data_IF_034462180983
#
_entry.id   IF_034462180983
#
_cell.length_a   1.000
_cell.length_b   1.000
_cell.length_c   1.000
_cell.angle_alpha   90.00
_cell.angle_beta   90.00
_cell.angle_gamma   90.00
#
_symmetry.space_group_name_H-M   'P 1'
#
loop_
_entity.id
_entity.type
_entity.pdbx_description
1 polymer ?
#
# COMPACT_ATOMS: atom_id res chain seq x y z
N UNK A 1 -34.91 -34.46 -3.61
CA UNK A 1 -35.16 -33.48 -4.43
C UNK A 1 -34.71 -32.23 -4.54
N UNK A 2 -36.22 -31.67 -4.43
CA UNK A 2 -36.15 -30.14 -3.82
C UNK A 2 -35.65 -29.50 -2.41
N UNK A 3 -35.38 -30.25 -1.48
CA UNK A 3 -34.53 -29.62 -0.63
C UNK A 3 -33.02 -29.64 -0.66
N UNK A 4 -32.56 -30.64 -1.75
CA UNK A 4 -31.12 -30.99 -2.20
C UNK A 4 -30.66 -29.66 -2.95
N UNK A 5 -31.80 -29.15 -4.40
CA UNK A 5 -31.75 -28.43 -4.91
C UNK A 5 -32.01 -26.67 -4.44
N UNK A 6 -32.97 -26.51 -3.35
CA UNK A 6 -32.83 -25.60 -2.94
C UNK A 6 -31.65 -25.24 -2.00
N UNK A 7 -30.83 -26.50 -1.44
CA UNK A 7 -29.26 -25.72 -0.72
C UNK A 7 -28.55 -25.52 -1.58
N UNK A 8 -28.04 -26.49 -2.76
CA UNK A 8 -27.20 -25.81 -3.81
C UNK A 8 -27.37 -24.46 -4.09
N UNK A 9 -28.52 -24.26 -4.59
CA UNK A 9 -28.92 -23.06 -5.13
C UNK A 9 -28.75 -21.92 -4.40
N UNK A 10 -28.66 -21.95 -3.50
CA UNK A 10 -28.53 -20.68 -2.07
C UNK A 10 -26.99 -20.94 -1.72
N UNK A 11 -26.47 -22.22 -1.74
CA UNK A 11 -25.25 -22.29 -1.20
C UNK A 11 -24.28 -21.55 -2.95
N UNK A 12 -25.01 -21.97 -3.55
CA UNK A 12 -24.05 -21.15 -5.20
C UNK A 12 -24.48 -19.97 -5.21
N UNK A 13 -25.70 -19.46 -5.11
CA UNK A 13 -26.37 -17.89 -4.69
C UNK A 13 -25.00 -17.03 -3.78
N UNK A 14 -24.93 -17.82 -2.23
CA UNK A 14 -23.93 -17.04 -1.96
C UNK A 14 -22.49 -17.10 -2.10
N UNK A 15 -21.73 -17.91 -2.93
CA UNK A 15 -20.75 -18.03 -3.50
C UNK A 15 -20.55 -17.15 -4.51
N UNK A 16 -21.33 -17.11 -5.03
CA UNK A 16 -21.33 -15.56 -6.33
C UNK A 16 -21.37 -14.46 -5.79
N UNK A 17 -22.02 -13.95 -4.57
CA UNK A 17 -22.28 -12.92 -4.02
C UNK A 17 -21.16 -12.98 -3.31
N UNK A 18 -20.13 -13.33 -2.54
CA UNK A 18 -19.41 -13.61 -2.10
C UNK A 18 -18.37 -13.27 -3.09
N UNK A 19 -17.80 -14.22 -4.33
CA UNK A 19 -17.28 -13.96 -5.15
C UNK A 19 -17.01 -12.66 -5.46
N UNK A 20 -17.96 -12.28 -5.92
CA UNK A 20 -18.40 -11.25 -6.53
C UNK A 20 -17.45 -9.77 -5.39
N UNK A 21 -18.22 -9.45 -4.48
CA UNK A 21 -18.42 -8.63 -3.56
C UNK A 21 -16.50 -8.59 -2.94
N UNK A 22 -15.91 -9.88 -2.59
CA UNK A 22 -14.82 -10.13 -2.57
C UNK A 22 -13.06 -9.89 -3.52
N UNK A 23 -14.16 -9.57 -5.03
CA UNK A 23 -13.24 -9.20 -5.83
C UNK A 23 -12.82 -7.87 -6.18
N UNK A 24 -13.42 -7.12 -5.53
CA UNK A 24 -13.76 -5.34 -6.10
C UNK A 24 -13.39 -4.40 -4.82
N UNK A 25 -11.85 -4.78 -4.29
CA UNK A 25 -11.55 -3.58 -3.47
C UNK A 25 -10.90 -2.61 -4.64
N UNK A 26 -11.28 -1.65 -4.48
CA UNK A 26 -10.65 -0.87 -5.58
C UNK A 26 -10.03 0.26 -4.26
N UNK A 27 -9.36 0.02 -3.54
CA UNK A 27 -8.46 1.16 -2.84
C UNK A 27 -7.69 1.80 -3.56
N UNK A 28 -6.71 0.91 -4.54
CA UNK A 28 -5.99 1.46 -5.59
C UNK A 28 -5.94 0.13 -6.46
N UNK A 29 -6.11 0.71 -7.71
CA UNK A 29 -6.01 -0.83 -8.55
C UNK A 29 -5.20 -1.93 -8.71
N UNK A 30 -3.35 -1.03 -8.17
CA UNK A 30 -2.45 -1.78 -7.83
C UNK A 30 -2.17 -2.23 -6.66
N UNK A 31 -3.44 -2.48 -5.44
CA UNK A 31 -3.42 -2.72 -4.10
C UNK A 31 -3.79 -4.09 -3.71
N UNK A 32 -3.72 -4.92 -2.41
CA UNK A 32 -4.49 -5.84 -1.79
C UNK A 32 -4.50 -5.50 -0.29
N UNK A 33 -5.43 -6.18 -0.14
CA UNK A 33 -4.98 -6.34 1.41
C UNK A 33 -4.25 -6.76 2.47
N UNK A 34 -3.85 -6.55 3.39
CA UNK A 34 -2.79 -6.57 4.22
C UNK A 34 -3.27 -6.71 6.06
N UNK A 35 -2.82 -7.67 6.42
CA UNK A 35 -3.56 -7.53 8.17
C UNK A 35 -3.20 -6.71 8.93
N UNK A 36 -1.94 -6.23 8.42
CA UNK A 36 -0.99 -5.09 9.27
C UNK A 36 -1.23 -3.62 9.11
N UNK A 37 -1.33 -3.24 7.54
CA UNK A 37 -1.04 -2.31 7.20
C UNK A 37 -2.69 -2.06 6.82
N UNK A 38 -3.61 -2.65 6.66
CA UNK A 38 -4.88 -2.08 6.00
C UNK A 38 -4.83 -2.93 5.00
N UNK A 39 -3.91 -2.28 3.58
CA UNK A 39 -3.45 -2.91 2.08
C UNK A 39 -1.97 -2.60 2.03
N UNK A 40 -1.47 -3.34 1.10
CA UNK A 40 0.20 -3.34 0.52
C UNK A 40 0.00 -3.07 -1.38
N UNK A 41 0.72 -2.00 -2.10
CA UNK A 41 0.95 -2.35 -3.71
C UNK A 41 1.26 -4.03 -3.55
N UNK A 42 0.15 -4.68 -4.45
CA UNK A 42 0.57 -6.40 -4.90
C UNK A 42 2.44 -6.06 -6.21
N UNK A 43 2.93 -7.56 -5.21
CA UNK A 43 4.25 -7.51 -6.22
C UNK A 43 4.04 -7.87 -7.52
N UNK A 44 5.23 -7.54 -8.60
CA UNK A 44 5.05 -7.73 -9.30
C UNK A 44 3.92 -7.47 -10.42
N UNK A 45 3.32 -6.29 -10.26
CA UNK A 45 2.15 -5.94 -10.56
C UNK A 45 2.23 -5.16 -11.57
N UNK A 46 1.47 -5.31 -12.86
CA UNK A 46 1.65 -4.22 -14.15
C UNK A 46 0.06 -3.74 -14.04
N UNK A 47 -0.72 -2.54 -13.47
CA UNK A 47 -2.15 -1.96 -14.06
C UNK A 47 -1.91 -0.50 -15.02
N UNK A 48 -2.93 -1.11 -16.15
CA UNK A 48 -3.07 0.65 -16.66
C UNK A 48 -4.20 0.90 -16.78
N UNK A 49 -4.15 2.22 -16.73
CA UNK A 49 -5.87 2.81 -17.19
C UNK A 49 -6.04 3.57 -18.73
N UNK A 50 -4.85 3.09 -19.46
CA UNK A 50 -4.66 3.37 -21.04
C UNK A 50 -4.05 4.71 -21.17
N UNK A 51 -3.88 5.75 -19.90
CA UNK A 51 -2.96 6.93 -20.01
C UNK A 51 -1.62 6.69 -19.08
N UNK A 52 -1.89 6.10 -17.97
CA UNK A 52 -0.53 5.94 -17.20
C UNK A 52 -0.57 4.27 -16.59
N UNK A 53 0.49 3.74 -16.50
CA UNK A 53 0.88 2.49 -16.01
C UNK A 53 2.08 2.75 -15.10
N UNK A 54 1.37 1.68 -13.89
CA UNK A 54 1.66 1.37 -12.88
C UNK A 54 2.64 0.07 -12.50
N UNK A 55 3.66 -0.11 -12.53
CA UNK A 55 4.82 -0.98 -12.37
C UNK A 55 5.25 -1.05 -10.85
N UNK A 56 5.22 -2.46 -10.11
CA UNK A 56 5.61 -2.65 -8.75
C UNK A 56 6.94 -3.86 -9.30
N UNK A 57 8.00 -3.85 -8.15
CA UNK A 57 9.13 -5.03 -8.14
C UNK A 57 8.33 -6.03 -7.31
N UNK A 58 9.23 -7.12 -7.24
CA UNK A 58 9.03 -8.15 -6.23
C UNK A 58 8.77 -8.39 -4.80
N UNK A 59 8.89 -7.27 -4.87
CA UNK A 59 8.16 -6.36 -3.25
C UNK A 59 7.33 -5.55 -2.75
N UNK A 60 6.59 -5.16 -4.45
CA UNK A 60 6.06 -4.25 -4.02
C UNK A 60 5.93 -2.94 -4.32
N UNK A 61 7.25 -2.44 -4.45
CA UNK A 61 7.64 -0.88 -4.51
C UNK A 61 7.64 -0.36 -6.15
N UNK A 62 7.25 1.08 -6.34
CA UNK A 62 7.45 1.50 -7.22
C UNK A 62 8.33 1.86 -8.27
N UNK A 63 9.39 1.14 -7.74
CA UNK A 63 10.64 1.07 -8.20
C UNK A 63 11.51 0.44 -8.92
N UNK A 64 12.56 0.00 -9.43
CA UNK A 64 13.06 -1.16 -10.29
C UNK A 64 13.68 -2.11 -9.08
N UNK A 65 13.60 -3.63 -9.07
CA UNK A 65 14.32 -4.26 -8.53
C UNK A 65 15.43 -4.26 -7.37
N UNK A 66 15.73 -4.71 -6.24
CA UNK A 66 16.10 -4.06 -5.02
C UNK A 66 17.79 -4.55 -5.28
N UNK A 67 19.12 -3.76 -5.89
CA UNK A 67 19.99 -4.15 -5.64
C UNK A 67 20.86 -4.48 -4.83
N UNK A 68 21.21 -5.54 -4.40
CA UNK A 68 21.79 -5.68 -3.25
C UNK A 68 22.97 -4.88 -2.73
N UNK A 69 23.95 -4.47 -3.85
CA UNK A 69 25.27 -4.29 -3.91
C UNK A 69 25.26 -2.88 -3.70
N UNK A 70 24.32 -1.74 -3.85
CA UNK A 70 23.63 -0.83 -3.61
C UNK A 70 23.45 -0.04 -2.29
N UNK A 71 23.53 1.09 -1.92
CA UNK A 71 22.79 1.59 -0.71
C UNK A 71 21.41 2.65 -1.32
N UNK A 72 20.42 2.45 -0.33
CA UNK A 72 19.21 2.61 -0.52
C UNK A 72 19.04 4.34 -0.07
N UNK A 73 18.24 5.08 -1.39
CA UNK A 73 17.44 5.72 -0.32
C UNK A 73 16.00 5.86 -0.47
N UNK A 74 15.23 5.81 0.29
CA UNK A 74 13.78 5.31 0.67
C UNK A 74 13.25 6.22 0.89
N UNK A 75 11.94 6.14 -0.47
CA UNK A 75 10.93 7.35 -0.42
C UNK A 75 9.57 6.23 0.34
N UNK A 76 9.29 7.58 1.38
CA UNK A 76 8.24 6.88 1.74
C UNK A 76 6.99 7.93 1.90
N UNK A 77 5.94 8.05 1.54
CA UNK A 77 4.61 8.81 1.87
C UNK A 77 2.87 7.86 1.05
N UNK A 78 2.46 8.88 0.99
CA UNK A 78 0.98 8.25 0.02
C UNK A 78 1.02 8.56 -1.26
N UNK A 79 -0.06 8.70 -1.54
CA UNK A 79 -0.43 8.71 -3.16
C UNK A 79 0.43 9.94 -3.82
N UNK A 80 1.00 11.15 -3.30
CA UNK A 80 2.14 12.09 -3.68
C UNK A 80 3.54 11.26 -3.90
N UNK A 81 4.16 10.31 -2.70
CA UNK A 81 5.32 9.50 -2.78
C UNK A 81 5.20 8.60 -3.98
N UNK A 82 4.23 7.70 -3.87
CA UNK A 82 3.67 6.81 -4.92
C UNK A 82 4.09 7.55 -6.40
N UNK A 83 3.31 8.82 -6.63
CA UNK A 83 3.33 9.27 -7.95
C UNK A 83 2.16 8.77 -8.77
N UNK A 84 0.90 9.27 -7.54
CA UNK A 84 -0.10 8.94 -8.49
C UNK A 84 -1.29 10.13 -9.89
N UNK A 85 -1.04 9.20 -10.64
CA UNK A 85 -1.39 9.95 -11.90
C UNK A 85 -0.17 9.78 -12.60
N UNK A 86 1.03 9.47 -12.96
CA UNK A 86 1.48 9.78 -13.81
C UNK A 86 2.91 8.49 -13.77
N UNK A 87 3.54 8.12 -14.88
CA UNK A 87 4.17 6.56 -15.37
C UNK A 87 5.56 6.00 -14.46
N UNK A 88 5.54 5.16 -13.57
CA UNK A 88 7.01 4.72 -12.92
C UNK A 88 8.35 5.72 -13.66
N UNK A 89 8.72 6.28 -14.30
CA UNK A 89 9.47 7.18 -15.23
C UNK A 89 9.48 8.34 -15.16
N UNK A 90 8.27 8.90 -14.24
CA UNK A 90 7.86 9.98 -14.27
C UNK A 90 7.83 10.71 -12.50
N UNK A 91 8.44 9.36 -11.74
CA UNK A 91 7.79 9.73 -10.32
C UNK A 91 8.86 10.60 -9.99
N UNK A 92 8.88 11.10 -8.98
CA UNK A 92 10.11 11.60 -7.90
C UNK A 92 11.26 10.95 -7.66
N UNK A 93 10.79 9.34 -7.20
CA UNK A 93 11.66 8.31 -7.39
C UNK A 93 12.59 8.67 -8.51
N UNK A 94 12.04 8.49 -9.58
CA UNK A 94 12.73 7.89 -10.78
C UNK A 94 13.48 9.29 -10.91
N UNK A 95 13.15 10.89 -10.97
CA UNK A 95 13.96 11.65 -11.49
C UNK A 95 15.04 12.12 -10.45
N UNK A 96 15.07 11.69 -9.25
CA UNK A 96 16.02 11.66 -8.11
C UNK A 96 17.03 10.69 -7.92
N UNK A 97 16.69 9.17 -8.60
CA UNK A 97 17.75 8.51 -8.69
C UNK A 97 18.35 8.99 -10.47
N UNK A 98 17.95 9.76 -11.28
CA UNK A 98 18.87 10.29 -12.72
C UNK A 98 19.60 11.35 -12.34
N UNK A 99 19.64 12.11 -10.83
CA UNK A 99 19.87 13.11 -10.61
C UNK A 99 21.76 13.12 -10.33
N UNK A 100 22.30 13.52 -11.52
CA UNK A 100 23.72 14.00 -11.75
C UNK A 100 24.45 13.20 -10.34
N UNK A 101 23.93 14.04 -9.03
CA UNK A 101 24.37 13.70 -7.95
C UNK A 101 23.91 12.97 -7.58
N UNK A 102 23.41 12.03 -7.14
CA UNK A 102 22.62 11.45 -6.81
C UNK A 102 23.44 10.15 -7.40
N UNK A 103 23.44 9.96 -8.69
CA UNK A 103 23.72 9.17 -9.50
C UNK A 103 25.45 8.71 -9.45
N UNK A 104 26.00 10.09 -9.34
CA UNK A 104 27.63 9.99 -8.94
C UNK A 104 27.85 9.48 -7.22
N UNK A 105 26.96 9.29 -6.49
CA UNK A 105 26.97 8.46 -5.11
C UNK A 105 26.65 6.86 -5.61
N UNK A 106 26.60 6.53 -6.87
CA UNK A 106 25.54 5.08 -6.96
C UNK A 106 24.52 4.37 -5.90
N UNK A 107 23.67 5.35 -5.03
CA UNK A 107 22.75 4.86 -4.75
C UNK A 107 21.71 4.31 -5.60
N UNK A 108 20.80 3.71 -5.17
CA UNK A 108 18.96 3.27 -5.79
C UNK A 108 18.92 3.68 -5.09
N UNK A 109 17.39 4.27 -5.61
CA UNK A 109 16.25 5.07 -5.26
C UNK A 109 15.02 4.26 -5.28
N UNK A 110 14.67 3.57 -3.85
CA UNK A 110 13.15 2.81 -4.14
C UNK A 110 11.82 3.34 -3.11
N UNK A 111 10.76 3.53 -4.16
CA UNK A 111 9.81 3.95 -3.67
C UNK A 111 8.85 3.27 -2.98
N UNK A 112 8.51 3.48 -1.65
CA UNK A 112 7.77 2.55 -0.84
C UNK A 112 6.41 3.34 -0.60
N UNK A 113 5.98 4.81 -1.44
CA UNK A 113 4.96 4.86 -1.08
C UNK A 113 3.75 4.78 -1.19
N UNK A 114 2.51 4.68 -1.05
CA UNK A 114 1.41 3.58 -1.08
C UNK A 114 0.12 4.65 -0.68
N UNK A 115 -0.89 4.81 -1.85
CA UNK A 115 -2.00 5.39 -2.16
C UNK A 115 -2.82 5.66 -1.05
N UNK A 116 -3.16 6.82 0.16
CA UNK A 116 -4.02 6.33 0.96
C UNK A 116 -3.81 5.93 2.39
N UNK A 117 -2.04 5.89 2.45
CA UNK A 117 -1.63 5.77 3.50
C UNK A 117 -1.27 7.06 4.60
N UNK A 118 -1.72 6.90 5.95
CA UNK A 118 -1.18 8.23 6.83
C UNK A 118 0.26 7.75 7.11
N UNK A 119 0.80 8.53 8.10
CA UNK A 119 2.15 8.27 8.89
C UNK A 119 2.13 7.06 9.92
N UNK A 120 1.21 6.13 10.36
CA UNK A 120 1.10 5.35 11.36
C UNK A 120 2.03 4.28 9.98
N UNK A 121 1.22 4.07 8.95
CA UNK A 121 1.54 2.93 7.86
C UNK A 121 3.12 3.57 6.82
N UNK A 122 3.32 4.32 6.84
CA UNK A 122 4.53 5.10 6.75
C UNK A 122 5.77 4.11 7.43
N UNK A 123 5.43 4.50 8.31
CA UNK A 123 6.27 3.80 9.54
C UNK A 123 6.13 2.39 9.62
N UNK A 124 5.27 1.22 9.90
CA UNK A 124 5.04 0.20 10.02
C UNK A 124 5.58 -0.52 8.31
N UNK A 125 5.31 0.33 7.44
CA UNK A 125 5.75 -0.37 5.64
C UNK A 125 7.14 -0.33 5.92
N UNK A 126 7.58 1.06 6.25
CA UNK A 126 9.48 1.08 6.32
C UNK A 126 10.19 -0.39 7.73
N UNK A 127 9.21 -0.29 8.37
CA UNK A 127 9.77 -1.20 10.01
C UNK A 127 10.08 -2.69 9.19
N UNK A 128 8.76 -2.89 8.39
CA UNK A 128 8.78 -4.48 7.81
C UNK A 128 10.00 -4.98 6.62
N UNK A 129 10.43 -3.62 6.49
CA UNK A 129 11.26 -4.00 4.93
C UNK A 129 12.58 -3.71 5.27
N UNK A 130 12.88 -2.27 6.29
CA UNK A 130 14.03 -1.24 6.10
C UNK A 130 15.63 -2.68 6.61
N UNK A 131 15.33 -3.88 7.21
CA UNK A 131 16.66 -4.66 7.59
C UNK A 131 16.60 -5.00 5.94
N UNK A 132 16.03 -5.27 5.04
CA UNK A 132 16.57 -5.87 3.69
C UNK A 132 17.19 -4.65 2.69
N UNK A 133 16.81 -3.39 3.05
CA UNK A 133 17.17 -2.51 2.27
C UNK A 133 18.29 -1.75 1.82
N UNK A 134 19.25 -2.15 2.79
CA UNK A 134 20.50 -1.12 3.41
C UNK A 134 20.21 0.27 3.11
N UNK A 135 19.66 1.05 3.76
CA UNK A 135 19.09 2.45 3.59
C UNK A 135 20.33 3.27 3.96
N UNK A 136 20.63 4.71 3.39
CA UNK A 136 21.68 5.52 3.30
C UNK A 136 20.90 6.32 3.87
N UNK A 137 19.38 6.65 3.18
CA UNK A 137 18.62 7.94 3.20
C UNK A 137 17.30 7.53 3.34
N UNK A 138 16.47 8.09 4.61
CA UNK A 138 14.66 8.24 3.91
C UNK A 138 14.24 9.54 4.50
N UNK A 139 13.50 8.99 3.12
CA UNK A 139 13.28 10.87 2.99
C UNK A 139 11.38 10.42 3.11
N UNK A 140 11.08 11.30 4.14
CA UNK A 140 9.49 11.27 4.01
C UNK A 140 8.85 12.22 3.53
N UNK A 141 7.93 12.08 2.72
CA UNK A 141 6.77 12.88 1.90
C UNK A 141 5.69 13.15 2.54
N UNK A 142 5.58 13.97 3.09
CA UNK A 142 4.44 14.72 4.00
C UNK A 142 3.34 15.39 3.16
N UNK A 143 2.19 15.08 2.67
CA UNK A 143 1.19 15.23 1.74
C UNK A 143 0.07 16.23 3.09
N UNK A 144 0.57 17.26 3.40
CA UNK A 144 -0.40 18.21 4.78
C UNK A 144 -1.78 18.29 4.40
N UNK A 145 -2.45 17.90 3.47
CA UNK A 145 -3.95 17.95 3.43
C UNK A 145 -4.68 17.02 3.71
N UNK A 146 -4.01 15.69 3.68
CA UNK A 146 -4.84 14.57 4.07
C UNK A 146 -3.87 13.80 5.36
N UNK A 147 -2.69 13.90 5.50
CA UNK A 147 -1.60 12.77 5.57
C UNK A 147 -2.12 12.86 7.13
N UNK A 148 -2.28 14.27 8.18
CA UNK A 148 -2.53 14.32 9.29
C UNK A 148 -3.66 13.80 10.06
N UNK A 149 -4.89 13.59 9.07
CA UNK A 149 -6.00 13.05 9.03
C UNK A 149 -6.09 11.82 8.93
N UNK A 150 -5.47 10.99 7.84
CA UNK A 150 -5.40 9.48 8.00
C UNK A 150 -4.59 9.08 9.16
N UNK A 151 -3.69 9.87 9.48
CA UNK A 151 -2.63 9.27 10.64
C UNK A 151 -4.12 9.34 12.11
N UNK A 152 -5.33 9.43 12.24
CA UNK A 152 -6.13 9.76 13.06
C UNK A 152 -7.17 9.07 12.63
N UNK A 153 -7.17 8.24 11.68
CA UNK A 153 -8.71 7.31 11.60
C UNK A 153 -7.88 5.72 11.43
N UNK A 154 -8.60 4.91 11.84
CA UNK A 154 -8.30 3.29 11.91
C UNK A 154 -8.98 3.23 10.44
N UNK A 155 -9.56 4.04 9.22
CA UNK A 155 -10.26 3.35 8.31
C UNK A 155 -9.92 4.59 7.34
N UNK A 156 -9.60 4.35 5.60
CA UNK A 156 -9.44 5.05 4.64
C UNK A 156 -10.60 4.19 2.98
N UNK A 157 -11.75 4.76 2.59
CA UNK A 157 -12.17 4.77 1.84
C UNK A 157 -12.98 3.53 2.06
N UNK A 158 -13.83 3.51 3.21
CA UNK A 158 -14.33 2.46 3.79
C UNK A 158 -13.48 1.04 4.26
N UNK A 159 -11.75 1.12 4.13
CA UNK A 159 -11.11 -0.19 4.25
C UNK A 159 -10.66 0.37 5.92
N UNK A 160 -10.39 -0.62 6.56
CA UNK A 160 -9.66 -0.69 7.92
C UNK A 160 -8.35 -0.47 8.07
N UNK A 161 -7.61 0.21 8.49
CA UNK A 161 -6.01 0.40 9.13
C UNK A 161 -5.62 0.60 9.95
N UNK A 162 -4.76 0.37 10.26
CA UNK A 162 -3.75 0.62 11.49
C UNK A 162 -3.69 1.94 11.92
N UNK A 163 -4.15 1.78 13.73
CA UNK A 163 -4.63 3.07 14.14
C UNK A 163 -3.05 3.45 15.11
N UNK A 164 -2.14 4.17 15.20
CA UNK A 164 -0.86 4.35 15.97
C UNK A 164 -1.62 5.11 17.23
N UNK A 165 -1.75 5.63 18.22
CA UNK A 165 -1.33 6.16 19.35
C UNK A 165 -0.07 6.47 20.50
N UNK A 166 0.32 7.92 20.50
CA UNK A 166 1.76 7.92 21.33
C UNK A 166 1.04 7.94 23.07
N UNK A 167 1.94 7.44 23.38
CA UNK A 167 1.26 7.45 25.14
C UNK A 167 2.41 6.89 25.94
N UNK A 168 2.87 7.57 27.16
CA UNK A 168 3.87 7.30 27.87
C UNK A 168 5.21 7.04 27.34
N UNK A 169 5.11 8.14 26.37
CA UNK A 169 7.06 7.93 25.60
C UNK A 169 6.64 6.46 24.50
N UNK A 170 5.85 6.28 24.13
CA UNK A 170 5.36 4.56 23.59
C UNK A 170 4.25 4.55 22.15
N UNK A 171 4.61 4.66 21.17
CA UNK A 171 3.93 4.37 19.90
C UNK A 171 3.18 3.15 20.13
N UNK A 172 2.16 2.65 20.31
CA UNK A 172 1.11 2.05 20.66
C UNK A 172 0.26 1.80 19.36
N UNK A 173 0.15 0.72 18.49
CA UNK A 173 -0.97 -0.26 17.49
C UNK A 173 -1.78 -0.05 18.18
N UNK A 174 -2.85 -0.08 18.03
CA UNK A 174 -4.07 -0.46 18.85
C UNK A 174 -5.28 -1.69 18.26
N UNK A 175 -5.18 -1.78 16.28
CA UNK A 175 -5.68 -2.30 15.81
C UNK A 175 -3.93 -3.43 15.36
N UNK A 176 -3.36 -4.42 16.03
CA UNK A 176 -2.22 -5.21 15.41
C UNK A 176 -2.63 -5.97 13.83
N UNK A 177 -3.66 -6.40 13.94
CA UNK A 177 -4.21 -7.33 13.20
C UNK A 177 -5.24 -6.95 12.89
N UNK A 178 -5.77 -6.15 11.40
CA UNK A 178 -6.70 -6.30 10.76
C UNK A 178 -7.60 -7.21 10.27
N UNK A 179 -8.83 -7.56 10.11
CA UNK A 179 -9.35 -8.27 9.55
C UNK A 179 -10.42 -7.58 8.61
N UNK A 180 -9.97 -9.24 6.96
CA UNK A 180 -10.12 -8.56 6.19
C UNK A 180 -12.14 -8.78 5.72
N UNK A 181 -12.18 -9.44 6.98
CA UNK A 181 -14.04 -9.42 6.76
C UNK A 181 -14.86 -8.69 8.36
N UNK A 182 -13.71 -7.23 8.60
CA UNK A 182 -14.54 -6.74 9.36
C UNK A 182 -15.78 -5.99 8.54
N UNK A 183 -16.77 -5.51 9.39
CA UNK A 183 -18.01 -5.00 8.80
C UNK A 183 -17.76 -3.61 8.03
N UNK A 184 -16.81 -2.59 8.33
CA UNK A 184 -16.10 -1.82 7.86
C UNK A 184 -15.99 -2.07 5.99
N UNK A 185 -14.76 -2.98 6.48
CA UNK A 185 -14.55 -3.77 5.31
C UNK A 185 -15.62 -4.23 4.03
N UNK A 186 -16.23 -4.91 4.49
CA UNK A 186 -17.59 -5.49 4.12
C UNK A 186 -18.44 -4.85 3.45
N UNK A 187 -18.58 -3.95 4.16
CA UNK A 187 -19.46 -2.27 3.82
C UNK A 187 -18.92 -1.48 2.57
N UNK A 188 -17.17 -1.63 2.35
CA UNK A 188 -16.78 -0.75 1.19
C UNK A 188 -17.35 -1.41 0.16
N UNK A 189 -17.75 -3.11 -0.01
CA UNK A 189 -17.80 -3.55 -1.28
C UNK A 189 -19.15 -3.36 -1.77
N UNK A 190 -20.22 -2.58 -1.46
CA UNK A 190 -21.51 -2.48 -0.97
C UNK A 190 -21.89 -1.11 -1.38
#
# INVERSE_FOLDING_TARGET
LALVTIFLTSFLGLVIVESYYWSSSSVCEICRFHPELGWETIPTKIVTNGKVTYATNSIGMRSEEVDPTRGNILILGDSVAFGLGVNNNETISHYLEQDKRIAGLGYQVLNMGVPGYGIGQYYLNLKRNIDQLNPKLIVLIVYTTNDLQETRQDNRFGISKPLLIYRNDNLINLNTNISRFSCLNLRSHL
#
